data_IF_989846566684
#
_entry.id   IF_989846566684
#
_cell.length_a   1.000
_cell.length_b   1.000
_cell.length_c   1.000
_cell.angle_alpha   90.00
_cell.angle_beta   90.00
_cell.angle_gamma   90.00
#
_symmetry.space_group_name_H-M   'P 1'
#
loop_
_entity.id
_entity.type
_entity.pdbx_description
1 polymer ?
#
# COMPACT_ATOMS: atom_id res chain seq x y z
N UNK A 1 -20.93 -9.41 2.16
CA UNK A 1 -20.02 -10.18 1.98
C UNK A 1 -19.86 -12.20 1.23
N UNK A 2 -21.00 -12.81 1.56
CA UNK A 2 -20.63 -13.91 1.06
C UNK A 2 -21.38 -13.82 -0.09
N UNK A 3 -22.21 -13.29 -0.62
CA UNK A 3 -22.50 -13.20 -2.44
C UNK A 3 -21.32 -12.91 -2.98
N UNK A 4 -20.39 -11.69 -2.62
CA UNK A 4 -19.63 -11.84 -2.88
C UNK A 4 -18.14 -12.78 -3.57
N UNK A 5 -18.26 -14.16 -2.49
CA UNK A 5 -17.10 -14.82 -2.51
C UNK A 5 -17.62 -16.03 -3.29
N UNK A 6 -19.08 -16.19 -3.34
CA UNK A 6 -19.30 -17.52 -3.76
C UNK A 6 -19.93 -17.10 -5.53
N UNK A 7 -20.40 -15.76 -5.91
CA UNK A 7 -21.26 -15.06 -7.00
C UNK A 7 -20.67 -14.57 -7.83
N UNK A 8 -19.41 -13.66 -7.15
CA UNK A 8 -18.55 -12.83 -8.08
C UNK A 8 -18.78 -11.35 -7.72
N UNK A 9 -18.09 -10.38 -8.25
CA UNK A 9 -18.22 -9.15 -7.70
C UNK A 9 -19.83 -8.46 -7.56
N UNK A 10 -19.75 -7.22 -6.98
CA UNK A 10 -21.76 -7.09 -6.48
C UNK A 10 -21.24 -5.20 -6.59
N UNK A 11 -22.47 -4.98 -7.23
CA UNK A 11 -22.35 -3.79 -7.75
C UNK A 11 -23.21 -3.39 -6.19
N UNK A 12 -22.66 -1.67 -5.53
CA UNK A 12 -23.51 -1.15 -4.96
C UNK A 12 -24.04 -0.20 -5.62
N UNK A 13 -25.30 0.32 -5.34
CA UNK A 13 -25.69 2.00 -5.68
C UNK A 13 -26.03 2.71 -4.79
N UNK A 14 -25.97 4.03 -5.11
CA UNK A 14 -26.66 4.94 -4.44
C UNK A 14 -27.53 5.38 -5.02
N UNK A 15 -29.06 5.96 -5.34
CA UNK A 15 -29.70 6.30 -5.62
C UNK A 15 -29.86 6.13 -7.13
N UNK A 16 -29.93 4.79 -7.57
CA UNK A 16 -29.71 4.34 -8.95
C UNK A 16 -28.52 4.63 -9.44
N UNK A 17 -27.54 4.98 -8.77
CA UNK A 17 -26.05 5.13 -9.67
C UNK A 17 -25.61 4.08 -9.01
N UNK A 18 -24.43 3.43 -9.78
CA UNK A 18 -22.97 3.34 -9.23
C UNK A 18 -22.37 3.71 -8.61
N UNK A 19 -22.01 3.67 -7.24
CA UNK A 19 -21.28 3.89 -6.33
C UNK A 19 -20.01 3.29 -5.98
N UNK A 20 -20.61 1.60 -5.73
CA UNK A 20 -18.92 1.15 -5.33
C UNK A 20 -19.28 -0.20 -6.00
N UNK A 21 -17.76 -1.56 -5.88
CA UNK A 21 -18.01 -2.52 -6.13
C UNK A 21 -17.48 -3.14 -4.62
N UNK A 22 -18.33 -3.88 -4.80
CA UNK A 22 -17.68 -4.83 -3.43
C UNK A 22 -16.90 -6.27 -4.20
N UNK A 23 -16.08 -6.48 -3.90
CA UNK A 23 -14.86 -7.58 -4.04
C UNK A 23 -14.86 -8.85 -3.14
N UNK A 24 -14.51 -10.27 -3.39
CA UNK A 24 -13.88 -10.74 -2.26
C UNK A 24 -12.16 -10.47 -1.98
N UNK A 25 -11.87 -10.65 -0.58
CA UNK A 25 -10.58 -10.45 -0.83
C UNK A 25 -9.62 -11.18 -1.79
N UNK A 26 -10.00 -12.28 -1.93
CA UNK A 26 -9.12 -13.20 -3.16
C UNK A 26 -8.99 -12.08 -4.39
N UNK A 27 -10.28 -11.99 -4.70
CA UNK A 27 -9.77 -11.05 -5.94
C UNK A 27 -9.37 -10.10 -6.17
N UNK A 28 -10.21 -9.28 -5.34
CA UNK A 28 -9.07 -8.15 -4.94
C UNK A 28 -7.35 -8.27 -4.66
N UNK A 29 -6.95 -9.17 -4.27
CA UNK A 29 -5.47 -9.46 -4.10
C UNK A 29 -5.07 -9.86 -5.41
N UNK A 30 -5.64 -10.73 -6.29
CA UNK A 30 -5.49 -11.37 -7.58
C UNK A 30 -5.46 -10.11 -8.34
N UNK A 31 -6.43 -9.04 -8.16
CA UNK A 31 -6.24 -7.53 -8.88
C UNK A 31 -5.50 -6.85 -8.72
N UNK A 32 -4.80 -6.74 -7.41
CA UNK A 32 -3.64 -6.00 -7.11
C UNK A 32 -2.41 -6.57 -7.58
N UNK A 33 -2.33 -7.84 -7.84
CA UNK A 33 -1.09 -8.49 -8.05
C UNK A 33 -0.20 -8.20 -9.28
N UNK A 34 1.23 -8.02 -8.93
CA UNK A 34 1.89 -7.11 -9.96
C UNK A 34 1.82 -5.72 -9.72
N UNK A 35 1.27 -5.25 -8.74
CA UNK A 35 1.44 -3.89 -8.26
C UNK A 35 2.17 -3.90 -7.19
N UNK A 36 3.45 -3.21 -7.45
CA UNK A 36 4.42 -3.02 -6.03
C UNK A 36 3.76 -2.18 -5.51
N UNK A 37 3.51 -2.74 -3.89
CA UNK A 37 3.12 -1.59 -3.00
C UNK A 37 4.43 -0.23 -2.48
N UNK A 38 4.00 0.88 -2.32
CA UNK A 38 5.33 1.90 -1.72
C UNK A 38 6.27 1.10 -1.10
N UNK A 39 6.02 0.32 -0.43
CA UNK A 39 7.04 -0.46 0.78
C UNK A 39 7.96 -1.39 0.01
N UNK A 40 7.56 -2.10 -1.38
CA UNK A 40 8.07 -2.92 -2.16
C UNK A 40 8.72 -2.47 -3.37
N UNK A 41 8.17 -1.05 -3.66
CA UNK A 41 9.02 -0.21 -4.53
C UNK A 41 9.99 0.50 -3.43
N UNK A 42 9.76 1.00 -2.25
CA UNK A 42 10.86 1.65 -1.56
C UNK A 42 11.86 0.45 -1.14
N UNK A 43 11.76 -0.82 -0.49
CA UNK A 43 12.81 -1.55 -0.63
C UNK A 43 13.18 -2.57 -1.80
N UNK A 44 13.14 -2.34 -2.84
CA UNK A 44 13.48 -3.01 -3.97
C UNK A 44 14.53 -2.81 -4.76
N UNK A 45 15.03 -0.92 -4.12
CA UNK A 45 16.17 -0.61 -5.06
C UNK A 45 17.31 -1.29 -4.56
N UNK A 46 18.69 -0.43 -5.11
CA UNK A 46 19.46 -1.43 -4.79
C UNK A 46 20.17 -1.17 -3.11
N UNK A 47 20.52 -2.32 -2.45
CA UNK A 47 21.60 -1.25 -1.14
C UNK A 47 22.29 -0.03 -1.60
N UNK A 48 21.95 0.87 -0.25
CA UNK A 48 23.30 1.98 -0.67
C UNK A 48 24.69 1.66 -0.42
N UNK A 49 25.75 1.63 -1.03
CA UNK A 49 26.85 1.95 -0.63
C UNK A 49 27.70 2.56 0.29
N UNK A 50 28.96 1.78 1.10
CA UNK A 50 29.00 1.70 2.96
C UNK A 50 29.37 3.27 2.89
N UNK A 51 29.83 3.83 2.10
CA UNK A 51 30.07 5.00 2.65
C UNK A 51 28.88 5.95 2.86
N UNK A 52 27.73 5.34 2.00
CA UNK A 52 26.32 6.50 1.74
C UNK A 52 25.87 5.56 3.48
N UNK A 53 25.19 4.54 3.22
CA UNK A 53 25.10 3.53 4.56
C UNK A 53 26.24 4.16 6.22
N UNK A 54 27.56 4.64 5.63
CA UNK A 54 28.07 5.57 6.98
C UNK A 54 27.79 6.23 7.58
N UNK A 55 27.43 7.53 6.43
CA UNK A 55 27.24 8.87 6.14
C UNK A 55 25.96 9.05 7.13
N UNK A 56 24.86 8.18 6.49
CA UNK A 56 23.61 8.28 7.24
C UNK A 56 23.46 7.55 8.74
N UNK A 57 24.38 6.90 9.09
CA UNK A 57 24.55 6.30 10.65
C UNK A 57 25.15 7.51 11.62
N UNK A 58 26.08 8.24 11.16
CA UNK A 58 26.47 9.23 11.65
C UNK A 58 26.25 10.15 11.86
N UNK A 59 25.25 10.44 10.73
CA UNK A 59 24.23 11.62 11.16
C UNK A 59 23.36 12.08 12.22
N UNK A 60 23.56 13.68 12.21
CA UNK A 60 23.00 14.09 13.57
C UNK A 60 21.16 13.59 13.75
N UNK A 61 20.83 12.83 14.26
CA UNK A 61 19.27 12.71 14.30
C UNK A 61 18.60 13.14 15.08
N UNK A 62 18.78 14.48 15.43
CA UNK A 62 17.62 15.60 16.17
C UNK A 62 16.95 15.24 14.90
N UNK A 63 15.81 15.46 15.50
CA UNK A 63 14.33 15.87 14.46
C UNK A 63 14.35 17.05 13.75
N UNK A 64 14.02 17.26 12.49
CA UNK A 64 13.56 18.51 11.62
C UNK A 64 12.33 19.54 12.37
N UNK A 65 11.39 18.72 13.30
CA UNK A 65 10.73 19.40 14.03
C UNK A 65 10.10 19.09 15.20
N UNK A 66 10.06 19.54 16.17
CA UNK A 66 9.70 19.79 17.38
C UNK A 66 8.24 18.53 17.40
N UNK A 67 8.29 17.77 18.67
CA UNK A 67 7.63 16.92 18.68
C UNK A 67 6.57 17.41 19.32
N UNK A 68 5.39 17.72 18.74
CA UNK A 68 4.08 18.31 19.38
C UNK A 68 3.35 17.46 20.46
N UNK A 69 3.15 17.43 21.52
CA UNK A 69 2.71 16.27 22.65
C UNK A 69 0.92 17.28 22.53
#
# INVERSE_FOLDING_TARGET
MQKARHEGPQIVTLRGERAAVVLSAHDYGALRAGRPTLVDDLFGGPAWDDQLADAVNVRVKTPSRDVAF
#
